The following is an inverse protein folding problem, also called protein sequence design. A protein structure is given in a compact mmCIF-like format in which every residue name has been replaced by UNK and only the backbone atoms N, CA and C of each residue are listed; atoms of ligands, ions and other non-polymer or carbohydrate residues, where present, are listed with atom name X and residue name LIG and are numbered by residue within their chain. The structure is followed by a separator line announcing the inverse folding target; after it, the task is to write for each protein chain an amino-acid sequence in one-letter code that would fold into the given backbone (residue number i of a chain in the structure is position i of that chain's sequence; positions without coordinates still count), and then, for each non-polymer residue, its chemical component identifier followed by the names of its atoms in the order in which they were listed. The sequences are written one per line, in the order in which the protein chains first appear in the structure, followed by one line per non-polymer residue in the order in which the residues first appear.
data_IF_088672391200
#
_entry.id   IF_088672391200
#
_cell.length_a   1.000
_cell.length_b   1.000
_cell.length_c   1.000
_cell.angle_alpha   90.00
_cell.angle_beta   90.00
_cell.angle_gamma   90.00
#
_symmetry.space_group_name_H-M   'P 1'
#
loop_
_entity.id
_entity.type
_entity.pdbx_description
1 polymer ?
#
# COMPACT_ATOMS: atom_id res chain seq x y z
N UNK A 1 -9.75 13.29 -1.84
CA UNK A 1 -9.01 13.89 -0.85
C UNK A 1 -7.43 13.72 -2.07
N UNK A 2 -6.38 14.83 -1.53
CA UNK A 2 -5.68 14.67 -2.93
C UNK A 2 -4.32 14.20 -1.65
N UNK A 3 -2.80 14.64 -2.35
CA UNK A 3 -1.66 14.53 -1.21
C UNK A 3 -1.58 15.21 -0.38
N UNK A 4 -1.68 16.59 -0.79
CA UNK A 4 -2.03 18.08 0.50
C UNK A 4 -2.82 17.79 1.44
N UNK A 5 -4.11 16.86 1.41
CA UNK A 5 -5.00 16.60 2.29
C UNK A 5 -4.08 15.39 3.53
N UNK A 6 -3.98 15.06 2.80
CA UNK A 6 -3.25 14.02 3.67
C UNK A 6 -1.59 14.30 4.34
N UNK A 7 -1.14 15.41 3.95
CA UNK A 7 0.14 15.85 4.09
C UNK A 7 -0.27 16.91 5.31
N UNK A 8 -1.14 17.81 5.35
CA UNK A 8 -1.93 18.91 6.42
C UNK A 8 -2.25 17.71 7.43
N UNK A 9 -2.53 16.63 7.12
CA UNK A 9 -3.72 16.10 8.09
C UNK A 9 -2.64 15.17 8.83
N UNK A 10 -1.09 14.46 8.47
CA UNK A 10 -0.25 14.52 9.31
C UNK A 10 0.62 15.19 10.10
N UNK A 11 0.65 16.23 9.61
CA UNK A 11 1.39 17.39 10.22
C UNK A 11 0.47 17.68 11.51
N UNK A 12 -1.20 18.05 11.34
CA UNK A 12 -1.80 18.03 12.29
C UNK A 12 -2.02 16.90 13.58
N UNK A 13 -1.40 15.96 13.07
CA UNK A 13 -1.44 14.61 14.27
C UNK A 13 -0.01 14.32 14.64
N UNK A 14 1.10 14.93 14.47
CA UNK A 14 1.94 14.59 14.63
C UNK A 14 2.00 14.93 16.21
N UNK A 15 3.00 14.08 16.85
CA UNK A 15 2.80 14.52 18.88
C UNK A 15 1.47 13.75 18.90
N UNK A 16 0.63 13.62 18.21
CA UNK A 16 -0.48 13.48 18.70
C UNK A 16 -0.58 11.64 18.97
N UNK A 17 -1.78 11.37 19.77
CA UNK A 17 -2.00 9.92 20.36
C UNK A 17 -2.15 8.88 19.26
N UNK A 18 -2.07 7.64 19.52
CA UNK A 18 -1.98 6.83 18.31
C UNK A 18 -3.47 6.44 17.46
N UNK A 19 -4.53 6.76 18.61
CA UNK A 19 -5.80 6.64 18.16
C UNK A 19 -6.38 7.72 17.18
N UNK A 20 -5.47 8.84 17.01
CA UNK A 20 -5.65 10.12 16.14
C UNK A 20 -5.38 9.59 14.93
N UNK A 21 -4.71 8.87 14.58
CA UNK A 21 -4.13 8.40 13.72
C UNK A 21 -5.35 7.52 12.50
N UNK A 22 -6.07 7.35 13.60
CA UNK A 22 -7.67 6.75 12.30
C UNK A 22 -7.99 7.78 11.26
N UNK A 23 -7.97 9.15 11.80
CA UNK A 23 -8.40 10.09 11.07
C UNK A 23 -7.61 10.17 9.13
N UNK A 24 -6.39 9.08 9.13
CA UNK A 24 -5.89 9.33 7.97
C UNK A 24 -6.56 8.27 6.69
N UNK A 25 -7.57 7.34 7.42
CA UNK A 25 -8.11 5.84 7.07
C UNK A 25 -9.44 6.94 5.74
N UNK A 26 -8.36 6.91 4.82
CA UNK A 26 -9.44 7.39 3.72
C UNK A 26 -8.38 7.11 1.93
N UNK A 27 -9.17 7.70 1.10
CA UNK A 27 -8.67 7.40 -0.33
C UNK A 27 -8.56 9.16 -0.73
N UNK A 28 -6.71 8.60 -0.77
CA UNK A 28 -6.17 10.04 -1.40
C UNK A 28 -5.53 9.76 -3.00
N UNK A 29 -5.66 10.87 -3.93
CA UNK A 29 -5.52 10.93 -4.93
C UNK A 29 -4.02 11.29 -5.23
N UNK A 30 -3.32 10.53 -5.57
CA UNK A 30 -1.73 11.29 -5.88
C UNK A 30 -1.90 11.06 -7.70
N UNK A 31 -0.36 12.59 -8.24
CA UNK A 31 -0.27 12.22 -9.51
C UNK A 31 -0.30 10.71 -10.68
N UNK A 32 0.24 10.01 -9.97
CA UNK A 32 0.57 8.65 -10.48
C UNK A 32 -0.21 7.47 -10.29
N UNK A 33 -0.49 8.09 -9.18
CA UNK A 33 -1.37 6.47 -8.17
C UNK A 33 -2.74 6.85 -7.38
N UNK A 34 -3.46 6.10 -6.95
CA UNK A 34 -4.48 6.34 -5.97
C UNK A 34 -3.66 5.45 -4.87
N UNK A 35 -3.99 6.27 -3.37
CA UNK A 35 -3.11 5.85 -2.25
C UNK A 35 -4.82 5.24 -1.36
N UNK A 36 -4.80 4.20 -1.17
CA UNK A 36 -6.18 3.61 -0.39
C UNK A 36 -5.76 3.15 1.13
N UNK A 37 -6.15 4.17 2.18
CA UNK A 37 -5.53 3.24 3.32
C UNK A 37 -6.63 2.74 3.82
N UNK A 38 -6.49 1.58 3.94
CA UNK A 38 -7.81 0.40 4.45
C UNK A 38 -7.54 0.54 5.88
N UNK A 39 -6.83 0.13 6.81
CA UNK A 39 -6.55 0.04 8.36
C UNK A 39 -5.43 0.82 8.60
N UNK A 40 -5.66 1.20 9.83
CA UNK A 40 -4.49 1.97 10.45
C UNK A 40 -4.37 1.68 11.78
N UNK A 41 -3.17 0.65 11.81
CA UNK A 41 -3.14 0.17 13.32
C UNK A 41 -3.30 1.28 15.00
N UNK A 42 -4.21 0.35 15.66
CA UNK A 42 -4.70 1.14 16.67
C UNK A 42 -3.76 1.50 18.25
N UNK A 43 -2.14 0.60 18.23
CA UNK A 43 -1.33 1.19 19.03
C UNK A 43 0.02 0.70 18.22
N UNK A 44 1.34 0.85 18.95
CA UNK A 44 2.28 0.08 17.95
C UNK A 44 2.40 -1.58 18.18
N UNK A 45 1.57 -2.36 18.90
CA UNK A 45 1.71 -3.76 18.75
C UNK A 45 0.31 -4.34 18.08
N UNK A 46 -0.84 -3.63 17.68
CA UNK A 46 -1.57 -4.32 16.97
C UNK A 46 -0.94 -4.53 15.68
N UNK A 47 -2.06 -5.01 14.43
CA UNK A 47 -1.67 -5.51 12.59
C UNK A 47 -1.25 -3.95 12.44
N UNK A 48 -0.59 -4.37 11.69
CA UNK A 48 0.25 -3.11 10.79
C UNK A 48 -1.05 -2.30 10.46
N UNK A 49 -0.54 -0.59 9.62
CA UNK A 49 -1.22 -0.47 8.79
C UNK A 49 -1.66 -1.00 7.29
N UNK A 50 -2.49 -1.22 6.69
CA UNK A 50 -2.70 -1.95 5.44
C UNK A 50 -2.96 -0.85 4.73
N UNK A 51 -1.98 -0.25 3.37
CA UNK A 51 -1.97 0.56 2.42
C UNK A 51 -2.35 -0.42 0.98
N UNK A 52 -3.33 0.49 0.24
CA UNK A 52 -3.20 0.15 -1.32
C UNK A 52 -2.89 1.09 -1.70
N UNK A 53 -1.73 0.72 -3.14
CA UNK A 53 -1.53 1.65 -3.68
C UNK A 53 -2.18 1.23 -5.31
N UNK A 54 -3.27 2.01 -6.13
CA UNK A 54 -3.53 1.19 -7.73
C UNK A 54 -2.94 2.48 -8.52
N UNK A 55 -2.40 2.10 -9.19
CA UNK A 55 -1.33 2.68 -10.72
C UNK A 55 -2.33 2.10 -12.35
N UNK A 56 -2.96 3.27 -12.38
CA UNK A 56 -3.83 3.54 -13.72
C UNK A 56 -2.71 2.83 -14.64
N UNK A 57 -3.28 1.90 -16.01
CA UNK A 57 -3.04 1.12 -16.59
C UNK A 57 -2.20 2.41 -17.51
N UNK A 58 -2.48 3.40 -17.91
CA UNK A 58 -1.89 4.38 -18.58
C UNK A 58 -0.40 4.78 -18.09
N UNK A 59 -0.80 5.26 -16.84
CA UNK A 59 0.88 5.31 -16.01
C UNK A 59 1.61 3.97 -15.85
N UNK A 60 0.98 2.79 -15.93
CA UNK A 60 1.82 1.85 -15.54
C UNK A 60 2.39 1.37 -16.68
N UNK A 61 1.70 1.97 -18.15
CA UNK A 61 2.74 1.53 -19.40
C UNK A 61 3.31 0.19 -19.28
N UNK A 62 2.80 -0.84 -18.83
CA UNK A 62 3.09 -1.87 -19.28
C UNK A 62 2.78 -2.59 -20.37
N UNK A 63 3.73 -3.40 -21.79
CA UNK A 63 3.09 -4.14 -22.58
C UNK A 63 1.89 -4.87 -22.74
N UNK A 64 1.36 -4.58 -22.92
CA UNK A 64 -0.13 -5.04 -23.04
C UNK A 64 -0.31 -6.86 -23.10
N UNK A 65 0.51 -7.41 -24.07
CA UNK A 65 1.24 -9.05 -24.34
C UNK A 65 1.07 -9.37 -22.76
N UNK A 66 1.49 -8.25 -21.82
CA UNK A 66 1.88 -9.26 -20.27
C UNK A 66 0.32 -9.18 -19.88
N UNK A 67 -0.53 -8.72 -20.23
CA UNK A 67 -1.55 -9.10 -19.88
C UNK A 67 -2.55 -10.27 -20.59
N UNK A 68 -2.29 -10.64 -21.70
CA UNK A 68 -2.92 -11.71 -22.85
C UNK A 68 -3.17 -12.47 -22.35
N UNK A 69 -2.56 -13.75 -21.74
CA UNK A 69 -2.88 -15.14 -20.79
C UNK A 69 -2.45 -14.81 -19.32
N UNK A 70 -3.32 -15.50 -18.50
CA UNK A 70 -2.86 -15.68 -16.87
C UNK A 70 -2.02 -15.96 -16.77
N UNK A 71 -0.77 -16.81 -17.20
CA UNK A 71 0.31 -17.08 -16.82
C UNK A 71 1.40 -15.90 -17.03
N UNK A 72 1.08 -15.06 -17.83
CA UNK A 72 2.41 -13.96 -18.24
C UNK A 72 1.73 -12.97 -17.12
N UNK A 73 0.31 -12.53 -17.28
CA UNK A 73 -0.18 -12.02 -15.82
C UNK A 73 0.12 -12.27 -14.55
N UNK A 74 0.19 -13.63 -14.25
CA UNK A 74 0.60 -13.82 -12.61
C UNK A 74 1.91 -13.68 -12.76
N UNK A 75 2.91 -14.16 -13.80
CA UNK A 75 4.54 -13.32 -13.71
C UNK A 75 4.86 -12.26 -13.84
N UNK A 76 4.17 -11.19 -14.52
CA UNK A 76 4.12 -10.18 -14.01
C UNK A 76 3.45 -9.79 -12.61
N UNK A 77 2.96 -9.82 -11.66
CA UNK A 77 2.12 -9.67 -10.62
C UNK A 77 3.33 -10.38 -9.85
N UNK A 78 3.95 -11.31 -9.77
CA UNK A 78 5.02 -11.66 -9.50
C UNK A 78 6.52 -11.18 -9.21
N UNK A 79 6.94 -10.72 -10.55
CA UNK A 79 7.86 -9.98 -10.73
C UNK A 79 7.66 -8.22 -9.35
N UNK A 80 6.72 -8.02 -9.95
CA UNK A 80 6.20 -6.52 -9.32
C UNK A 80 6.53 -6.93 -7.45
N UNK A 81 5.42 -7.83 -7.31
CA UNK A 81 5.45 -8.28 -5.64
C UNK A 81 6.99 -8.00 -5.19
N UNK A 82 7.96 -8.93 -5.84
CA UNK A 82 9.44 -9.21 -5.56
C UNK A 82 10.18 -8.11 -5.53
N UNK A 83 10.31 -6.90 -6.65
CA UNK A 83 11.31 -5.44 -7.01
C UNK A 83 10.38 -4.62 -5.32
N UNK A 84 8.97 -4.44 -5.39
CA UNK A 84 8.40 -3.82 -4.33
C UNK A 84 9.09 -4.20 -2.98
N UNK A 85 9.30 -5.62 -2.73
CA UNK A 85 9.93 -6.14 -2.03
C UNK A 85 10.97 -5.93 -1.37
N UNK A 86 11.75 -6.13 -2.81
CA UNK A 86 13.23 -5.16 -1.99
C UNK A 86 13.41 -3.98 -2.15
N UNK A 87 12.66 -3.41 -2.79
CA UNK A 87 12.94 -1.31 -2.28
C UNK A 87 12.30 -1.70 -0.86
N UNK A 88 11.28 -1.81 -0.74
CA UNK A 88 10.47 -1.83 0.43
C UNK A 88 12.17 -2.14 1.89
N UNK A 89 12.62 -3.17 1.90
CA UNK A 89 13.70 -3.78 2.26
C UNK A 89 15.04 -2.61 2.14
N UNK A 90 15.33 -1.67 1.30
CA UNK A 90 16.02 -0.94 1.80
C UNK A 90 16.02 0.15 1.94
N UNK A 91 14.37 0.70 2.27
CA UNK A 91 13.59 1.49 2.67
C UNK A 91 13.53 1.47 3.91
N UNK A 92 13.09 0.34 4.32
CA UNK A 92 12.57 -0.02 5.87
C UNK A 92 13.55 -0.12 6.70
N UNK A 93 13.68 1.01 7.51
CA UNK A 93 14.81 0.98 8.52
C UNK A 93 14.05 1.31 9.90
N UNK A 94 14.35 0.58 10.95
CA UNK A 94 14.03 0.15 12.52
C UNK A 94 14.29 1.56 12.93
N UNK A 95 12.73 2.35 13.37
CA UNK A 95 12.75 3.83 13.66
C UNK A 95 11.97 3.69 15.26
N UNK A 96 13.08 3.23 16.31
CA UNK A 96 12.22 3.23 17.75
C UNK A 96 11.98 1.88 17.98
N UNK A 97 10.99 1.48 18.79
CA UNK A 97 10.43 0.55 19.61
C UNK A 97 9.27 -0.49 18.76
N UNK A 98 9.39 -1.42 18.89
CA UNK A 98 8.43 -2.31 18.18
C UNK A 98 8.96 -2.97 16.70
N UNK A 99 7.87 -2.72 16.13
CA UNK A 99 7.92 -3.13 14.59
C UNK A 99 7.87 -1.28 13.46
N UNK A 100 8.58 -0.84 14.51
CA UNK A 100 8.61 0.69 13.90
C UNK A 100 9.34 1.12 12.85
N UNK A 101 8.73 1.89 11.43
CA UNK A 101 9.62 2.07 10.20
C UNK A 101 9.84 0.31 9.49
N UNK A 102 8.88 -0.45 9.59
CA UNK A 102 9.26 -1.37 8.79
C UNK A 102 7.67 -1.33 7.95
N UNK A 103 8.54 -1.45 6.54
CA UNK A 103 7.55 -1.35 4.95
C UNK A 103 7.70 -2.55 4.43
N UNK A 104 6.71 -3.31 4.54
CA UNK A 104 6.46 -4.53 4.04
C UNK A 104 5.10 -4.75 3.08
N UNK A 105 5.38 -5.48 1.72
CA UNK A 105 4.56 -6.21 1.15
C UNK A 105 4.11 -7.24 1.21
N UNK A 106 2.94 -7.79 0.84
CA UNK A 106 1.86 -8.88 1.12
C UNK A 106 2.30 -9.36 -0.16
N UNK A 107 3.31 -10.87 0.36
CA UNK A 107 3.71 -11.62 -0.92
C UNK A 107 2.46 -12.60 -1.37
N UNK A 108 1.54 -12.22 -1.32
CA UNK A 108 0.29 -13.31 -2.31
C UNK A 108 -0.84 -12.52 -2.40
N UNK A 109 -0.61 -11.15 -3.40
CA UNK A 109 -1.97 -10.08 -3.23
C UNK A 109 -2.67 -10.56 -4.46
N UNK A 110 -2.04 -11.19 -5.30
CA UNK A 110 -2.85 -12.22 -6.84
C UNK A 110 -4.15 -13.07 -5.62
N UNK A 111 -3.79 -13.68 -5.20
CA UNK A 111 -4.32 -14.96 -4.81
C UNK A 111 -5.71 -14.59 -4.03
N UNK A 112 -5.46 -13.36 -3.01
CA UNK A 112 -6.22 -12.69 -2.10
C UNK A 112 -7.36 -11.81 -2.84
N UNK A 113 -6.97 -11.15 -4.09
CA UNK A 113 -8.20 -10.65 -4.99
C UNK A 113 -8.99 -11.49 -5.50
N UNK A 114 -8.92 -12.87 -5.82
CA UNK A 114 -9.71 -13.83 -6.35
C UNK A 114 -10.84 -14.14 -5.82
N UNK A 115 -10.17 -14.15 -4.41
CA UNK A 115 -10.89 -14.41 -2.69
C UNK A 115 -12.28 -13.36 -2.79
N UNK A 116 -11.46 -12.06 -2.86
CA UNK A 116 -12.44 -10.81 -2.38
C UNK A 116 -13.57 -10.57 -3.74
N UNK A 117 -13.28 -11.32 -5.12
CA UNK A 117 -13.96 -11.04 -5.90
C UNK A 117 -15.46 -11.56 -5.99
N UNK A 118 -15.04 -12.82 -5.25
CA UNK A 118 -16.47 -13.45 -5.48
C UNK A 118 -17.44 -12.58 -4.57
N UNK A 119 -17.41 -11.91 -3.59
CA UNK A 119 -18.21 -11.00 -2.65
C UNK A 119 -18.62 -9.82 -2.93
N UNK A 120 -18.48 -9.21 -4.31
CA UNK A 120 -19.29 -8.11 -4.89
C UNK A 120 -19.39 -8.74 -6.16
#
# INVERSE_FOLDING_TARGET
MDNQDLYNTLIRLDGKNYKAYKDIKANYQFPKFDLIIEHIQGDPFASPSKLIIKIPHNVAEFPTELYENESRKIALEDYLIRQFSQACQQISRHRGTGKSGKITIIKNWSRNLKKNSSKY
#
